data_IF_488432510943
#
_entry.id   IF_488432510943
#
_cell.length_a   1.000
_cell.length_b   1.000
_cell.length_c   1.000
_cell.angle_alpha   90.00
_cell.angle_beta   90.00
_cell.angle_gamma   90.00
#
_symmetry.space_group_name_H-M   'P 1'
#
loop_
_entity.id
_entity.type
_entity.pdbx_description
1 polymer ?
#
# COMPACT_ATOMS: atom_id res chain seq x y z
N UNK A 1 45.25 -18.76 7.47
CA UNK A 1 45.52 -17.77 8.16
C UNK A 1 44.01 -17.85 7.74
N UNK A 2 43.28 -17.39 8.45
CA UNK A 2 41.96 -16.89 8.58
C UNK A 2 41.56 -15.88 8.75
N UNK A 3 40.76 -15.44 7.74
CA UNK A 3 40.24 -13.83 8.05
C UNK A 3 38.73 -13.83 7.99
N UNK A 4 38.18 -13.40 8.83
CA UNK A 4 37.50 -13.64 8.93
C UNK A 4 36.76 -12.37 9.34
N UNK A 5 35.59 -12.12 8.59
CA UNK A 5 34.74 -10.82 8.29
C UNK A 5 34.01 -10.79 8.85
N UNK A 6 33.41 -10.37 9.69
CA UNK A 6 32.57 -10.52 9.60
C UNK A 6 32.30 -9.29 9.53
N UNK A 7 31.24 -8.62 9.11
CA UNK A 7 30.84 -7.93 8.14
C UNK A 7 29.76 -7.94 9.07
N UNK A 8 29.23 -7.05 9.87
CA UNK A 8 28.83 -6.79 10.00
C UNK A 8 27.54 -6.92 10.21
N UNK A 9 27.37 -7.23 9.74
CA UNK A 9 26.16 -7.70 9.16
C UNK A 9 25.54 -7.32 10.14
N UNK A 10 24.76 -6.30 10.45
CA UNK A 10 24.47 -5.60 11.25
C UNK A 10 23.49 -5.61 10.77
N UNK A 11 23.06 -5.56 10.86
CA UNK A 11 21.85 -5.80 10.71
C UNK A 11 20.88 -4.79 10.48
N UNK A 12 21.34 -3.53 10.02
CA UNK A 12 20.41 -2.44 9.93
C UNK A 12 20.27 -2.45 8.68
N UNK A 13 19.30 -2.63 8.06
CA UNK A 13 19.05 -2.22 6.51
C UNK A 13 18.81 -0.36 6.69
N UNK A 14 19.53 -0.08 5.26
CA UNK A 14 19.12 0.73 4.83
C UNK A 14 17.91 1.82 4.93
N UNK A 15 18.13 3.09 4.71
CA UNK A 15 16.54 3.21 4.71
C UNK A 15 16.22 3.08 2.85
N UNK A 16 17.11 3.36 2.12
CA UNK A 16 17.06 2.40 0.71
C UNK A 16 16.07 0.86 0.47
N UNK A 17 16.72 0.22 1.61
CA UNK A 17 16.44 -1.01 1.46
C UNK A 17 15.14 -1.45 2.05
N UNK A 18 14.65 -0.68 3.05
CA UNK A 18 13.50 -0.58 3.58
C UNK A 18 11.87 -0.04 2.76
N UNK A 19 12.76 1.24 1.45
CA UNK A 19 11.64 1.77 1.12
C UNK A 19 11.77 0.80 -0.34
N UNK A 20 12.62 0.21 -0.63
CA UNK A 20 12.82 -0.86 -1.63
C UNK A 20 11.22 -2.14 -1.39
N UNK A 21 11.55 -2.29 -0.34
CA UNK A 21 10.83 -3.36 0.54
C UNK A 21 9.13 -2.89 0.59
N UNK A 22 8.73 -1.90 0.52
CA UNK A 22 7.47 -1.10 0.42
C UNK A 22 7.16 -0.79 -0.79
N UNK A 23 7.72 -0.91 -1.37
CA UNK A 23 7.68 -0.28 -3.00
C UNK A 23 7.58 -1.63 -3.59
N UNK A 24 8.55 -2.43 -3.57
CA UNK A 24 7.73 -4.11 -3.87
C UNK A 24 6.47 -4.40 -3.32
N UNK A 25 6.21 -4.27 -1.95
CA UNK A 25 4.63 -4.82 -1.60
C UNK A 25 3.86 -3.99 -2.58
N UNK A 26 3.84 -2.49 -2.74
CA UNK A 26 2.85 -2.18 -3.32
C UNK A 26 2.70 -2.57 -4.75
N UNK A 27 3.75 -2.95 -5.36
CA UNK A 27 3.92 -3.52 -6.87
C UNK A 27 3.04 -4.77 -6.50
N UNK A 28 3.13 -5.66 -5.66
CA UNK A 28 2.30 -6.65 -5.20
C UNK A 28 0.52 -6.14 -5.31
N UNK A 29 0.30 -5.23 -4.59
CA UNK A 29 -1.17 -5.24 -4.08
C UNK A 29 -1.44 -4.57 -5.28
N UNK A 30 -0.42 -3.69 -6.49
CA UNK A 30 -1.27 -3.18 -7.27
C UNK A 30 -1.49 -4.46 -8.48
N UNK A 31 -0.84 -5.05 -8.86
CA UNK A 31 -1.05 -6.30 -9.67
C UNK A 31 -2.34 -7.21 -9.06
N UNK A 32 -2.15 -7.17 -7.70
CA UNK A 32 -3.94 -7.98 -7.89
C UNK A 32 -4.95 -6.99 -7.84
N UNK A 33 -4.55 -5.86 -7.66
CA UNK A 33 -5.95 -4.74 -7.96
C UNK A 33 -6.06 -5.11 -9.67
N UNK A 34 -4.88 -5.00 -10.23
CA UNK A 34 -5.31 -5.06 -11.67
C UNK A 34 -5.59 -5.88 -12.53
N UNK A 35 -5.70 -7.19 -11.63
CA UNK A 35 -6.73 -8.12 -12.06
C UNK A 35 -7.84 -8.05 -12.53
N UNK A 36 -8.51 -7.57 -11.39
CA UNK A 36 -9.79 -6.99 -11.15
C UNK A 36 -10.59 -6.61 -12.45
N UNK A 37 -11.91 -6.93 -12.28
CA UNK A 37 -12.79 -6.09 -13.45
C UNK A 37 -14.23 -6.20 -12.76
N UNK A 38 -14.87 -5.45 -13.66
CA UNK A 38 -16.36 -5.20 -13.04
C UNK A 38 -17.02 -4.74 -14.58
N UNK A 39 -18.46 -5.10 -14.17
CA UNK A 39 -18.91 -4.86 -14.81
C UNK A 39 -20.07 -4.49 -14.53
N UNK A 40 -20.44 -3.69 -13.10
CA UNK A 40 -20.74 -2.69 -12.25
C UNK A 40 -20.53 -2.12 -11.32
N UNK A 41 -20.86 -1.17 -10.67
CA UNK A 41 -20.54 -0.16 -9.68
C UNK A 41 -20.82 -1.16 -8.51
N UNK A 42 -21.71 -2.45 -8.12
CA UNK A 42 -21.61 -2.86 -6.95
C UNK A 42 -20.91 -4.30 -7.36
N UNK A 43 -19.82 -4.35 -7.80
CA UNK A 43 -18.91 -5.17 -8.16
C UNK A 43 -17.27 -4.08 -7.60
N UNK A 44 -17.56 -3.14 -7.19
CA UNK A 44 -16.13 -1.75 -7.00
C UNK A 44 -16.46 -1.61 -5.45
N UNK A 45 -15.64 -1.55 -4.76
CA UNK A 45 -15.00 -1.30 -2.79
C UNK A 45 -14.02 -0.48 -3.11
N UNK A 46 -13.42 0.43 -2.38
CA UNK A 46 -12.77 0.89 -1.68
C UNK A 46 -11.70 0.98 -0.39
N UNK A 47 -10.53 0.60 0.22
CA UNK A 47 -9.97 0.26 1.14
C UNK A 47 -8.77 1.28 1.06
N UNK A 48 -8.47 1.94 2.55
CA UNK A 48 -7.63 2.87 3.18
C UNK A 48 -6.63 2.33 2.88
N UNK A 49 -5.35 2.83 2.02
CA UNK A 49 -4.32 2.54 1.79
C UNK A 49 -3.30 3.37 2.46
N UNK A 50 -2.07 2.99 3.23
CA UNK A 50 -1.13 3.55 3.36
C UNK A 50 -0.80 3.80 4.80
N UNK A 51 -0.02 4.62 5.27
CA UNK A 51 -0.06 4.98 6.42
C UNK A 51 1.06 6.58 6.78
N UNK A 52 0.18 7.67 7.17
CA UNK A 52 1.01 8.73 7.46
C UNK A 52 1.82 8.81 8.48
N UNK A 53 3.00 10.04 8.26
CA UNK A 53 3.71 9.78 9.73
C UNK A 53 2.31 10.71 10.51
N UNK A 54 1.71 11.70 10.35
CA UNK A 54 0.98 12.09 10.90
C UNK A 54 0.03 10.89 11.48
N UNK A 55 -0.76 10.00 11.32
CA UNK A 55 -1.26 8.90 11.55
C UNK A 55 -2.62 9.10 10.25
N UNK A 56 -3.27 8.17 9.98
CA UNK A 56 -3.95 8.35 8.72
C UNK A 56 -3.66 7.55 7.48
N UNK A 57 -4.46 7.49 6.82
CA UNK A 57 -3.78 6.70 5.34
C UNK A 57 -3.54 7.57 4.33
N UNK A 58 -2.44 7.47 3.38
CA UNK A 58 -2.33 8.19 2.59
C UNK A 58 -3.33 8.29 1.44
N UNK A 59 -4.14 7.65 1.57
CA UNK A 59 -5.20 7.44 0.34
C UNK A 59 -6.12 6.37 0.47
N UNK A 60 -6.68 6.12 -0.66
CA UNK A 60 -7.43 4.82 -1.01
C UNK A 60 -7.62 3.96 -2.15
N UNK A 61 -7.58 2.79 -2.07
CA UNK A 61 -7.08 1.95 -3.29
C UNK A 61 -8.61 1.26 -3.52
N UNK A 62 -9.32 1.63 -5.03
CA UNK A 62 -10.17 1.29 -5.38
C UNK A 62 -10.08 -0.43 -6.13
N UNK A 63 -11.20 -1.36 -5.95
CA UNK A 63 -10.59 -2.23 -6.20
C UNK A 63 -12.09 -3.40 -7.06
N UNK A 64 -11.82 -4.26 -7.33
CA UNK A 64 -13.20 -5.20 -7.43
C UNK A 64 -13.42 -6.59 -7.10
N UNK A 65 -14.46 -6.39 -6.52
CA UNK A 65 -14.74 -8.07 -5.77
C UNK A 65 -14.56 -9.47 -6.62
N UNK A 66 -14.31 -8.75 -7.76
CA UNK A 66 -13.59 -10.38 -8.75
C UNK A 66 -12.34 -10.86 -8.14
N UNK A 67 -11.46 -9.89 -7.82
CA UNK A 67 -9.84 -10.56 -6.99
C UNK A 67 -9.88 -11.20 -6.17
N UNK A 68 -8.89 -11.19 -5.46
CA UNK A 68 -9.20 -12.88 -3.88
C UNK A 68 -8.89 -11.07 -3.08
N UNK A 69 -10.20 -11.12 -2.46
CA UNK A 69 -10.18 -9.80 -1.65
C UNK A 69 -9.53 -10.12 0.21
N UNK A 70 -9.43 -11.51 0.30
CA UNK A 70 -8.86 -11.59 1.33
C UNK A 70 -7.62 -11.21 1.37
N UNK A 71 -6.67 -11.78 0.08
CA UNK A 71 -5.57 -11.68 -0.08
C UNK A 71 -4.94 -10.28 -0.16
N UNK A 72 -5.96 -9.40 -0.77
CA UNK A 72 -5.63 -8.04 -0.47
C UNK A 72 -5.64 -7.48 0.32
N UNK A 73 -7.18 -7.56 1.23
CA UNK A 73 -6.44 -6.79 2.70
C UNK A 73 -5.45 -7.31 3.34
N UNK A 74 -5.19 -8.79 3.09
CA UNK A 74 -3.74 -9.01 3.87
C UNK A 74 -2.64 -8.14 3.65
N UNK A 75 -2.54 -8.00 2.32
CA UNK A 75 -1.32 -7.37 1.97
C UNK A 75 -1.37 -6.13 2.30
N UNK A 76 -2.50 -5.15 1.69
CA UNK A 76 -2.98 -3.45 2.29
C UNK A 76 -2.55 -3.85 4.16
N UNK A 77 -3.00 -4.63 5.30
CA UNK A 77 -2.69 -4.27 6.26
C UNK A 77 -1.15 -4.62 6.45
N UNK A 78 -0.49 -5.69 5.81
CA UNK A 78 0.77 -5.69 5.81
C UNK A 78 1.80 -4.15 5.69
N UNK A 79 1.33 -3.68 4.48
CA UNK A 79 1.42 -2.57 3.80
C UNK A 79 1.83 -1.47 4.71
N UNK A 80 0.34 -1.20 5.09
CA UNK A 80 -0.14 -0.08 6.02
C UNK A 80 0.85 -0.01 7.50
N UNK A 81 1.02 -1.72 7.92
CA UNK A 81 1.99 -1.37 9.36
C UNK A 81 3.71 -1.60 8.83
N UNK A 82 4.18 -1.95 7.95
CA UNK A 82 5.34 -1.87 7.24
C UNK A 82 5.60 -0.33 7.27
N UNK A 83 4.32 0.45 6.31
CA UNK A 83 4.56 1.93 6.26
C UNK A 83 4.71 2.58 7.58
N UNK A 84 4.08 2.58 8.34
CA UNK A 84 3.83 3.14 9.82
C UNK A 84 5.42 3.25 10.38
N UNK A 85 5.75 2.12 10.85
CA UNK A 85 7.29 1.63 11.42
C UNK A 85 8.21 1.68 10.29
N UNK A 86 8.52 2.11 9.55
CA UNK A 86 9.02 2.83 7.85
C UNK A 86 9.27 4.67 8.95
N UNK A 87 8.10 4.78 8.82
CA UNK A 87 7.78 6.67 8.93
C UNK A 87 8.44 6.53 10.45
N UNK A 88 8.49 5.42 11.26
CA UNK A 88 8.72 5.53 12.94
C UNK A 88 10.43 5.77 12.98
N UNK A 89 10.55 4.68 11.88
CA UNK A 89 11.88 4.50 12.45
C UNK A 89 13.36 5.80 11.73
N UNK A 90 12.65 6.13 10.70
CA UNK A 90 13.32 6.71 9.52
C UNK A 90 13.05 8.58 10.03
N UNK A 91 11.86 8.72 11.12
CA UNK A 91 11.76 9.50 11.57
C UNK A 91 11.26 10.58 9.79
N UNK A 92 10.42 10.23 9.47
CA UNK A 92 9.65 10.06 7.90
C UNK A 92 8.33 12.15 8.74
N UNK A 93 8.40 13.28 7.82
CA UNK A 93 7.59 14.01 8.19
C UNK A 93 7.03 14.06 7.09
N UNK A 94 5.25 14.01 7.51
CA UNK A 94 4.18 14.16 6.06
C UNK A 94 3.71 15.78 6.47
N UNK A 95 2.82 15.85 5.50
CA UNK A 95 1.16 16.64 6.18
C UNK A 95 0.56 16.14 6.79
N UNK A 96 -0.23 16.53 7.47
CA UNK A 96 -0.79 16.21 8.00
C UNK A 96 -2.48 16.61 8.00
N UNK A 97 -3.22 16.73 6.67
CA UNK A 97 -4.06 16.55 5.50
C UNK A 97 -4.72 15.63 5.78
N UNK A 98 -5.67 15.09 5.90
CA UNK A 98 -6.49 14.07 5.78
C UNK A 98 -7.10 13.61 4.48
N UNK A 99 -6.79 12.64 3.81
CA UNK A 99 -7.32 12.56 2.31
C UNK A 99 -8.86 11.79 2.68
N UNK A 100 -9.67 12.49 1.40
CA UNK A 100 -11.16 11.62 1.79
C UNK A 100 -11.13 10.59 0.48
N UNK A 101 -12.15 10.07 1.27
CA UNK A 101 -12.31 8.76 0.29
C UNK A 101 -13.41 9.28 -0.94
N UNK A 102 -13.15 8.33 -1.80
CA UNK A 102 -13.86 8.46 -3.35
C UNK A 102 -15.60 8.50 -2.56
N UNK A 103 -15.79 9.86 -3.80
CA UNK A 103 -17.26 10.32 -2.83
C UNK A 103 -18.43 9.02 -3.10
N UNK A 104 -17.57 8.48 -4.70
CA UNK A 104 -18.78 7.45 -5.68
C UNK A 104 -17.19 6.29 -6.13
N UNK A 105 -17.57 5.59 -6.52
CA UNK A 105 -16.97 4.85 -7.30
C UNK A 105 -17.88 4.34 -8.84
N UNK A 106 -17.05 4.22 -10.13
CA UNK A 106 -17.32 4.10 -11.07
C UNK A 106 -17.25 2.70 -12.08
N UNK A 107 -17.98 1.82 -12.22
CA UNK A 107 -17.08 0.87 -13.22
C UNK A 107 -17.26 1.39 -14.74
N UNK A 108 -15.38 1.79 -15.27
CA UNK A 108 -15.32 2.14 -16.28
C UNK A 108 -14.59 1.45 -17.52
N UNK A 109 -14.85 0.99 -18.67
CA UNK A 109 -14.35 -0.15 -19.20
C UNK A 109 -13.87 -1.29 -18.79
N UNK A 110 -14.81 -1.89 -17.81
CA UNK A 110 -13.91 -3.68 -17.08
C UNK A 110 -13.23 -2.53 -15.32
N UNK A 111 -13.04 -1.56 -14.93
CA UNK A 111 -12.37 -1.02 -14.00
C UNK A 111 -12.98 -0.11 -13.26
N UNK A 112 -12.63 -0.53 -11.80
CA UNK A 112 -13.16 0.43 -10.95
C UNK A 112 -12.60 1.50 -10.32
N UNK A 113 -13.21 2.66 -10.42
CA UNK A 113 -12.55 4.05 -10.62
C UNK A 113 -13.21 4.69 -9.40
N UNK A 114 -12.28 5.76 -8.54
CA UNK A 114 -12.90 6.20 -7.88
C UNK A 114 -13.02 7.61 -8.55
N UNK A 115 -14.68 8.34 -8.34
CA UNK A 115 -14.54 9.52 -8.27
C UNK A 115 -14.98 10.51 -6.87
N UNK A 116 -14.13 11.73 -7.43
CA UNK A 116 -13.71 12.48 -6.62
C UNK A 116 -14.43 13.80 -6.67
N UNK A 117 -15.67 14.67 -6.15
CA UNK A 117 -15.51 15.90 -6.49
C UNK A 117 -15.34 16.69 -5.47
#
# INVERSE_FOLDING_TARGET
>A
MVIVFSCSTISTQSQEEDLLALDNLKLEIETIVDQGNCTEISNCNYIAFGSKACGGPQGYLVYSNSIDVILLKEKVTKYNQQEKDYNKKWNIISDCSVPSPPTSIACVDGKCIGVYN
#
